data_IF_986334289097
#
_entry.id   IF_986334289097
#
_cell.length_a   1.000
_cell.length_b   1.000
_cell.length_c   1.000
_cell.angle_alpha   90.00
_cell.angle_beta   90.00
_cell.angle_gamma   90.00
#
_symmetry.space_group_name_H-M   'P 1'
#
loop_
_entity.id
_entity.type
_entity.pdbx_description
1 polymer ?
#
# COMPACT_ATOMS: atom_id res chain seq x y z
N UNK A 1 17.90 1.99 11.67
CA UNK A 1 17.46 1.27 10.85
C UNK A 1 15.68 1.00 11.86
N UNK A 2 14.71 1.92 11.61
CA UNK A 2 14.19 1.43 12.47
C UNK A 2 12.80 1.68 12.01
N UNK A 3 12.64 3.00 11.06
CA UNK A 3 11.37 3.69 10.76
C UNK A 3 10.41 3.01 10.15
N UNK A 4 10.82 1.99 9.27
CA UNK A 4 9.84 0.73 8.39
C UNK A 4 8.92 0.24 9.19
N UNK A 5 9.46 -0.07 10.43
CA UNK A 5 8.17 -1.13 11.45
C UNK A 5 7.15 -0.42 12.35
N UNK A 6 7.89 0.67 12.30
CA UNK A 6 6.90 1.98 13.32
C UNK A 6 5.83 2.36 12.21
N UNK A 7 6.20 3.07 11.26
CA UNK A 7 5.58 3.33 9.83
C UNK A 7 4.66 2.14 9.55
N UNK A 8 4.75 0.83 9.17
CA UNK A 8 4.01 0.12 8.82
C UNK A 8 2.89 -0.29 10.02
N UNK A 9 3.50 -0.46 11.65
CA UNK A 9 2.39 -0.83 12.23
C UNK A 9 1.13 0.35 12.69
N UNK A 10 1.92 1.19 12.38
CA UNK A 10 0.89 2.80 12.44
C UNK A 10 -0.36 2.56 11.41
N UNK A 11 0.52 2.68 10.24
CA UNK A 11 -0.21 2.27 8.96
C UNK A 11 -1.61 1.03 8.70
N UNK A 12 -1.08 0.00 9.81
CA UNK A 12 -2.03 -0.87 10.05
C UNK A 12 -2.79 -0.78 11.07
N UNK A 13 -2.74 0.34 12.16
CA UNK A 13 -3.68 0.54 13.04
C UNK A 13 -4.53 1.49 12.64
N UNK A 14 -4.39 2.98 11.46
CA UNK A 14 -5.45 3.24 11.21
C UNK A 14 -6.07 2.69 10.50
N UNK A 15 -5.69 1.90 9.31
CA UNK A 15 -6.40 1.40 8.72
C UNK A 15 -7.18 0.19 8.87
N UNK A 16 -6.65 -0.65 10.37
CA UNK A 16 -8.05 -0.97 10.89
C UNK A 16 -9.31 -0.24 11.81
N UNK A 17 -8.75 0.30 11.78
CA UNK A 17 -9.78 2.16 12.22
C UNK A 17 -10.46 2.49 11.12
N UNK A 18 -10.25 2.63 9.97
CA UNK A 18 -10.98 3.29 9.17
C UNK A 18 -12.12 1.66 8.47
N UNK A 19 -11.67 0.68 8.45
CA UNK A 19 -12.01 -0.80 7.78
C UNK A 19 -13.29 -1.08 8.48
N UNK A 20 -12.59 -0.99 10.16
CA UNK A 20 -13.83 -1.81 11.24
C UNK A 20 -12.83 -3.10 11.32
N UNK A 21 -11.91 -3.12 10.36
CA UNK A 21 -11.67 -4.77 10.66
C UNK A 21 -10.11 -5.11 11.14
N UNK A 22 -10.34 -6.15 12.11
CA UNK A 22 -9.28 -6.13 12.60
C UNK A 22 -7.78 -6.65 12.01
N UNK A 23 -7.12 -5.73 11.63
CA UNK A 23 -6.14 -6.16 10.65
C UNK A 23 -4.46 -6.81 11.68
N UNK A 24 -4.86 -8.17 12.13
CA UNK A 24 -3.71 -8.88 12.89
C UNK A 24 -2.87 -9.93 12.13
N UNK A 25 -1.99 -10.19 12.68
CA UNK A 25 -1.20 -11.34 12.43
C UNK A 25 -0.49 -11.46 10.47
N UNK A 26 0.10 -10.40 10.21
CA UNK A 26 1.12 -10.22 9.55
C UNK A 26 2.35 -10.82 9.00
N UNK A 27 2.70 -11.82 8.67
CA UNK A 27 3.82 -12.58 7.99
C UNK A 27 4.92 -11.63 7.57
N UNK A 28 6.35 -11.91 7.96
CA UNK A 28 7.07 -10.67 7.17
C UNK A 28 7.28 -10.44 5.79
N UNK A 29 6.83 -11.69 5.31
CA UNK A 29 6.88 -11.53 3.67
C UNK A 29 5.51 -10.69 3.65
N UNK A 30 3.88 -10.97 3.79
CA UNK A 30 3.42 -9.72 3.72
C UNK A 30 3.72 -8.47 3.64
N UNK A 31 3.90 -8.14 4.93
CA UNK A 31 4.59 -6.73 5.05
C UNK A 31 5.52 -6.20 4.16
N UNK A 32 6.55 -7.01 3.89
CA UNK A 32 7.54 -6.50 2.93
C UNK A 32 6.85 -6.63 1.19
N UNK A 33 5.93 -7.10 0.96
CA UNK A 33 4.96 -6.91 -0.33
C UNK A 33 3.59 -5.99 0.11
N UNK A 34 3.41 -5.54 0.67
CA UNK A 34 2.92 -4.48 1.03
C UNK A 34 3.42 -3.05 1.06
N UNK A 35 4.27 -3.17 1.80
CA UNK A 35 5.22 -2.29 2.01
C UNK A 35 5.50 -1.39 0.55
N UNK A 36 5.97 -2.38 -0.40
CA UNK A 36 6.44 -2.38 -1.70
C UNK A 36 5.54 -1.60 -2.47
N UNK A 37 4.19 -2.01 -2.54
CA UNK A 37 2.91 -1.55 -3.33
C UNK A 37 2.52 -0.62 -2.81
N UNK A 38 2.95 -0.07 -1.52
CA UNK A 38 2.37 1.14 -1.41
C UNK A 38 3.40 2.35 -1.19
N UNK A 39 4.56 1.94 -1.73
CA UNK A 39 6.07 2.91 -1.66
C UNK A 39 5.85 3.76 -2.76
N UNK A 40 5.48 5.16 -2.04
CA UNK A 40 5.16 6.58 -3.03
C UNK A 40 6.37 6.53 -3.92
N UNK A 41 6.83 5.76 -4.01
CA UNK A 41 8.08 5.45 -5.22
C UNK A 41 7.29 5.26 -6.59
N UNK A 42 6.02 4.55 -6.11
CA UNK A 42 5.64 3.78 -7.41
C UNK A 42 3.65 4.34 -6.86
N UNK A 43 3.78 5.31 -6.90
CA UNK A 43 1.90 6.08 -6.60
C UNK A 43 1.39 6.19 -8.58
N UNK A 44 2.04 5.41 -9.54
CA UNK A 44 1.29 5.42 -10.47
C UNK A 44 2.02 4.19 -11.55
N UNK A 45 2.87 2.92 -10.70
CA UNK A 45 3.62 2.05 -11.89
C UNK A 45 2.84 0.91 -11.17
N UNK A 46 1.96 0.33 -11.84
CA UNK A 46 2.01 -1.06 -11.96
C UNK A 46 2.56 -2.34 -11.54
N UNK A 47 2.73 -2.88 -10.24
CA UNK A 47 3.87 -3.77 -10.08
C UNK A 47 3.74 -5.26 -10.86
N UNK A 48 3.99 -6.04 -11.40
CA UNK A 48 3.69 -7.45 -12.29
C UNK A 48 4.71 -7.97 -11.38
N UNK A 49 3.90 -9.81 -11.38
CA UNK A 49 4.23 -10.60 -10.33
C UNK A 49 5.81 -10.66 -10.28
N UNK A 50 6.11 -10.67 -11.79
CA UNK A 50 8.20 -10.87 -12.05
C UNK A 50 9.17 -9.56 -11.10
N UNK A 51 8.23 -8.34 -11.10
CA UNK A 51 8.92 -7.57 -10.29
C UNK A 51 8.97 -7.49 -9.31
N UNK A 52 7.45 -7.52 -8.46
CA UNK A 52 7.40 -7.75 -7.14
C UNK A 52 8.13 -9.38 -6.38
N UNK A 53 8.56 -10.16 -7.08
CA UNK A 53 9.45 -11.41 -6.79
C UNK A 53 10.84 -10.76 -6.51
N UNK A 54 11.27 -10.14 -7.25
CA UNK A 54 12.91 -9.59 -7.45
C UNK A 54 12.83 -8.51 -6.75
N UNK A 55 12.08 -7.93 -6.56
CA UNK A 55 12.32 -6.64 -5.10
C UNK A 55 12.11 -7.17 -3.65
N UNK A 56 11.01 -8.35 -3.85
CA UNK A 56 11.05 -8.91 -2.22
C UNK A 56 12.02 -9.96 -2.12
N UNK A 57 12.56 -10.58 -3.23
CA UNK A 57 13.36 -11.16 -3.52
C UNK A 57 12.78 -12.95 -2.69
N UNK A 58 11.23 -13.24 -3.60
CA UNK A 58 10.69 -13.98 -3.00
C UNK A 58 9.91 -14.91 -4.06
N UNK A 59 9.69 -15.93 -4.17
CA UNK A 59 9.38 -16.97 -5.41
C UNK A 59 8.10 -15.99 -6.11
N UNK A 60 7.79 -16.38 -7.05
CA UNK A 60 6.61 -16.29 -7.90
C UNK A 60 5.60 -16.41 -7.25
N UNK A 61 5.79 -17.99 -7.33
CA UNK A 61 4.48 -18.64 -6.62
C UNK A 61 4.08 -17.84 -4.66
N UNK A 62 5.42 -17.38 -4.02
CA UNK A 62 5.14 -16.85 -2.62
C UNK A 62 4.39 -16.14 -3.14
N UNK A 63 4.71 -14.34 -3.84
CA UNK A 63 3.86 -13.26 -4.41
C UNK A 63 2.20 -13.84 -4.45
N UNK A 64 1.91 -14.90 -5.79
CA UNK A 64 0.91 -15.20 -5.71
C UNK A 64 -0.56 -15.41 -4.40
N UNK A 65 0.73 -16.30 -3.62
CA UNK A 65 0.15 -16.64 -2.46
C UNK A 65 -0.24 -15.46 -1.49
N UNK A 66 0.79 -14.81 -1.54
CA UNK A 66 0.57 -13.05 -0.54
C UNK A 66 -0.35 -12.65 -0.81
N UNK A 67 -0.25 -12.36 -2.04
CA UNK A 67 -1.33 -11.25 -2.81
C UNK A 67 -3.06 -11.28 -2.83
N UNK A 68 -3.06 -13.04 -2.81
CA UNK A 68 -4.11 -13.44 -2.74
C UNK A 68 -4.69 -13.47 -1.79
N UNK A 69 -4.36 -12.98 -0.48
CA UNK A 69 -4.11 -13.16 1.11
C UNK A 69 -4.00 -11.82 1.76
N UNK A 70 -3.35 -10.72 0.73
CA UNK A 70 -3.94 -9.17 0.57
C UNK A 70 -4.90 -8.69 -0.11
N UNK A 71 -5.58 -9.31 -1.21
CA UNK A 71 -6.64 -8.93 -1.98
C UNK A 71 -7.94 -9.26 -1.17
N UNK A 72 -7.90 -10.51 -0.10
CA UNK A 72 -8.76 -10.95 0.30
C UNK A 72 -9.16 -10.37 1.75
N UNK A 73 -8.28 -9.75 2.27
CA UNK A 73 -8.28 -8.52 3.12
C UNK A 73 -8.62 -7.01 3.07
N UNK A 74 -8.54 -6.47 1.77
CA UNK A 74 -9.05 -5.33 0.93
C UNK A 74 -7.99 -4.70 0.95
N UNK A 75 -6.69 -4.98 0.93
CA UNK A 75 -5.97 -4.20 1.02
C UNK A 75 -4.68 -3.93 -0.56
N UNK A 76 -5.18 -4.74 -1.05
CA UNK A 76 -4.98 -4.41 -2.36
C UNK A 76 -6.03 -4.96 -3.77
N UNK A 77 -6.07 -4.56 -4.64
CA UNK A 77 -6.94 -5.49 -6.30
C UNK A 77 -5.83 -5.99 -6.96
N UNK A 78 -6.41 -6.91 -7.71
CA UNK A 78 -5.20 -7.58 -8.39
C UNK A 78 -5.88 -7.81 -9.90
N UNK A 79 -5.38 -7.13 -11.05
CA UNK A 79 -6.20 -7.26 -12.01
C UNK A 79 -5.21 -7.67 -12.89
N UNK A 80 -5.97 -8.50 -13.90
CA UNK A 80 -5.10 -8.72 -14.78
C UNK A 80 -5.35 -8.23 -16.36
N UNK A 81 -4.23 -7.79 -16.74
CA UNK A 81 -3.63 -6.73 -18.05
C UNK A 81 -3.29 -7.34 -18.67
N UNK A 82 -3.84 -7.26 -20.01
CA UNK A 82 -3.34 -8.28 -21.05
C UNK A 82 -2.77 -9.90 -20.78
N UNK A 83 -1.44 -9.65 -20.54
CA UNK A 83 -1.24 -11.58 -20.36
C UNK A 83 -0.86 -11.59 -18.60
N UNK A 84 -0.88 -10.32 -17.85
CA UNK A 84 0.53 -10.06 -16.51
C UNK A 84 -1.04 -9.74 -15.89
N UNK A 85 -0.46 -10.76 -14.65
CA UNK A 85 -1.02 -9.76 -13.40
C UNK A 85 -0.40 -8.56 -12.58
N UNK A 86 -1.34 -7.85 -12.13
CA UNK A 86 -1.20 -6.22 -11.66
C UNK A 86 -1.59 -6.34 -10.28
N UNK A 87 -0.91 -5.51 -9.46
CA UNK A 87 -1.12 -5.88 -8.23
C UNK A 87 -1.43 -3.56 -7.57
N UNK A 88 -2.10 -3.54 -7.47
CA UNK A 88 -2.58 -2.00 -6.97
C UNK A 88 -3.28 -1.63 -5.52
N UNK A 89 -2.59 -1.01 -4.60
CA UNK A 89 -3.15 -0.62 -3.42
C UNK A 89 -4.80 0.15 -3.67
N UNK A 90 -6.25 -0.83 -2.31
CA UNK A 90 -7.03 -0.06 -2.89
C UNK A 90 -7.34 1.63 -2.72
N UNK A 91 -8.45 2.39 -2.59
CA UNK A 91 -8.65 3.66 -2.28
C UNK A 91 -9.02 4.17 -0.80
N UNK A 92 -9.00 2.85 -0.27
CA UNK A 92 -8.82 3.12 1.20
C UNK A 92 -7.38 3.05 1.96
N UNK A 93 -6.80 2.18 1.17
CA UNK A 93 -4.92 2.46 1.39
C UNK A 93 -4.56 3.52 1.37
N UNK A 94 -4.57 3.78 -0.28
CA UNK A 94 -3.90 5.26 -0.67
C UNK A 94 -4.64 6.28 0.16
N UNK A 95 -5.67 6.60 0.49
CA UNK A 95 -6.85 7.61 1.42
C UNK A 95 -5.43 7.47 3.09
N UNK A 96 -5.44 6.45 3.56
CA UNK A 96 -5.13 5.91 4.65
C UNK A 96 -3.64 6.37 4.90
N UNK A 97 -2.65 5.90 4.18
CA UNK A 97 -1.34 6.64 3.34
C UNK A 97 -1.11 7.43 2.77
N UNK A 98 -2.40 8.69 2.64
CA UNK A 98 -1.71 9.99 2.12
C UNK A 98 -2.02 10.76 3.33
N UNK A 99 -3.18 10.27 4.01
CA UNK A 99 -3.09 11.17 5.22
C UNK A 99 -1.74 11.20 6.56
N UNK A 100 -1.04 9.81 6.37
CA UNK A 100 0.10 9.64 7.16
C UNK A 100 1.37 10.50 6.44
N UNK A 101 1.10 10.49 5.14
CA UNK A 101 2.17 11.63 4.50
C UNK A 101 1.83 13.00 4.86
N UNK A 102 0.74 13.28 5.06
CA UNK A 102 0.26 15.21 5.81
C UNK A 102 0.49 15.38 7.08
N UNK A 103 0.44 14.08 7.83
CA UNK A 103 0.84 14.27 9.10
C UNK A 103 2.56 14.18 9.45
N UNK A 104 2.56 14.07 8.84
CA UNK A 104 4.18 14.29 8.82
C UNK A 104 5.05 15.33 8.24
N UNK A 105 4.56 16.34 7.65
CA UNK A 105 4.73 17.59 7.08
C UNK A 105 4.17 18.77 7.97
N UNK A 106 4.18 18.90 9.29
CA UNK A 106 4.43 20.19 9.82
C UNK A 106 5.57 21.12 8.51
N UNK A 107 5.04 22.17 7.79
CA UNK A 107 5.53 23.35 7.72
C UNK A 107 6.03 23.24 5.85
N UNK A 108 5.48 23.33 5.08
CA UNK A 108 5.21 25.13 4.67
C UNK A 108 4.48 25.19 3.12
N UNK A 109 3.87 25.97 3.02
CA UNK A 109 3.32 26.27 1.51
C UNK A 109 2.43 25.31 0.71
N UNK A 110 1.19 24.76 0.91
CA UNK A 110 0.42 26.03 -0.14
C UNK A 110 -1.21 25.91 0.11
N UNK A 111 -1.71 26.58 1.18
CA UNK A 111 -2.46 27.32 0.88
C UNK A 111 -2.74 28.11 -0.12
N UNK A 112 -3.20 27.80 -0.99
CA UNK A 112 -3.17 28.25 -2.40
C UNK A 112 -4.36 28.18 -3.41
N UNK A 113 -5.30 28.29 -3.00
CA UNK A 113 -6.62 28.80 -3.92
C UNK A 113 -7.34 28.11 -4.44
N UNK A 114 -8.34 27.51 -3.82
CA UNK A 114 -9.77 27.61 -4.49
C UNK A 114 -10.31 28.15 -3.70
N UNK A 115 -10.77 29.51 -4.30
CA UNK A 115 -11.91 30.38 -4.10
C UNK A 115 -12.45 30.21 -6.01
N UNK A 116 -13.87 29.98 -5.75
CA UNK A 116 -14.46 30.59 -6.99
C UNK A 116 -14.87 29.24 -8.08
N UNK A 117 -15.82 28.94 -7.74
CA UNK A 117 -16.36 28.42 -9.38
C UNK A 117 -17.75 28.44 -8.48
N UNK A 118 -18.17 29.62 -9.73
CA UNK A 118 -19.27 29.81 -10.41
C UNK A 118 -20.83 29.07 -9.97
#
# INVERSE_FOLDING_TARGET
MTDSSHFFDTFLRDLSLATGDELTNFTLIEKKILVEILSTKNRHEKYSERELSRICNVSRNTIKKYTQKLEKRKLIEITKEHNQYVYEPTNVVIWVAKLQSVTGAEDKSLVGRYNGCL
#
